data_IF_609239862128
#
_entry.id   IF_609239862128
#
_cell.length_a   1.000
_cell.length_b   1.000
_cell.length_c   1.000
_cell.angle_alpha   90.00
_cell.angle_beta   90.00
_cell.angle_gamma   90.00
#
_symmetry.space_group_name_H-M   'P 1'
#
loop_
_entity.id
_entity.type
_entity.pdbx_description
1 polymer ?
#
# COMPACT_ATOMS: atom_id res chain seq x y z
N UNK A 1 -62.24 -7.00 17.43
CA UNK A 1 -62.38 -6.91 18.77
C UNK A 1 -61.07 -5.83 19.56
N UNK A 2 -61.90 -4.89 20.05
CA UNK A 2 -61.17 -3.79 20.62
C UNK A 2 -61.06 -4.24 22.12
N UNK A 3 -60.01 -4.10 22.46
CA UNK A 3 -59.50 -3.36 23.79
C UNK A 3 -58.69 -2.62 23.91
N UNK A 4 -59.25 -1.86 25.32
CA UNK A 4 -58.73 -0.45 25.66
C UNK A 4 -57.62 -0.34 26.51
N UNK A 5 -56.79 1.03 26.26
CA UNK A 5 -55.93 1.36 27.20
C UNK A 5 -56.17 1.75 28.53
N UNK A 6 -55.68 1.32 29.44
CA UNK A 6 -55.16 1.89 30.96
C UNK A 6 -54.04 2.69 31.11
N UNK A 7 -54.02 4.13 31.67
CA UNK A 7 -52.73 5.08 31.86
C UNK A 7 -52.68 4.44 33.42
N UNK A 8 -51.56 4.67 34.02
CA UNK A 8 -50.99 4.78 35.41
C UNK A 8 -49.85 5.52 35.64
N UNK A 9 -50.10 6.53 36.21
CA UNK A 9 -49.07 7.67 36.39
C UNK A 9 -48.35 7.43 37.48
N UNK A 10 -46.91 7.64 37.78
CA UNK A 10 -46.55 7.62 38.99
C UNK A 10 -45.32 8.61 39.22
N UNK A 11 -45.07 9.51 40.02
CA UNK A 11 -44.50 10.69 39.88
C UNK A 11 -42.70 9.90 40.05
N UNK A 12 -41.80 10.62 38.92
CA UNK A 12 -40.54 9.87 39.49
C UNK A 12 -40.17 11.35 40.30
N UNK A 13 -39.27 11.24 41.48
CA UNK A 13 -38.50 12.48 42.25
C UNK A 13 -37.27 12.35 41.27
N UNK A 14 -36.88 13.57 41.78
CA UNK A 14 -35.74 14.13 41.41
C UNK A 14 -34.30 13.54 42.40
N UNK A 15 -33.63 12.98 41.76
CA UNK A 15 -32.52 13.05 43.25
C UNK A 15 -31.47 13.47 42.14
N UNK A 16 -30.65 14.02 43.09
CA UNK A 16 -29.20 14.93 42.48
C UNK A 16 -28.40 14.27 41.95
N UNK A 17 -27.31 15.62 41.35
CA UNK A 17 -26.59 15.63 40.68
C UNK A 17 -25.10 14.42 41.15
N UNK A 18 -25.28 13.48 39.87
CA UNK A 18 -23.42 13.09 40.41
C UNK A 18 -22.71 13.50 39.76
N UNK A 19 -22.04 14.28 39.20
CA UNK A 19 -20.53 14.64 38.24
C UNK A 19 -20.44 12.82 37.94
N UNK A 20 -20.59 12.81 36.73
CA UNK A 20 -19.72 11.49 36.55
C UNK A 20 -18.57 12.17 35.15
N UNK A 21 -17.36 12.39 36.10
CA UNK A 21 -16.01 12.77 35.54
C UNK A 21 -16.00 11.94 34.14
N UNK A 22 -15.51 12.81 33.04
CA UNK A 22 -15.21 12.19 31.80
C UNK A 22 -13.93 10.95 32.14
N UNK A 23 -14.91 9.83 31.44
CA UNK A 23 -13.58 8.54 31.16
C UNK A 23 -12.51 9.25 30.68
N UNK A 24 -11.39 8.95 31.33
CA UNK A 24 -9.88 9.28 30.63
C UNK A 24 -9.82 8.01 29.37
N UNK A 25 -9.81 8.74 28.11
CA UNK A 25 -9.90 8.07 27.17
C UNK A 25 -8.09 7.51 27.67
N UNK A 26 -8.25 6.17 26.99
CA UNK A 26 -6.96 5.48 27.82
C UNK A 26 -5.87 6.15 26.46
N UNK A 27 -4.61 6.56 26.48
CA UNK A 27 -3.84 7.14 25.51
C UNK A 27 -3.45 6.07 25.12
N UNK A 28 -3.49 5.14 23.70
CA UNK A 28 -2.96 4.29 23.09
C UNK A 28 -1.43 4.33 23.52
N UNK A 29 -1.34 3.40 23.96
CA UNK A 29 0.64 3.20 23.96
C UNK A 29 1.53 4.02 23.05
N UNK A 30 2.23 4.84 23.18
CA UNK A 30 3.69 5.08 22.15
C UNK A 30 4.31 3.56 21.94
N UNK A 31 4.29 3.35 21.15
CA UNK A 31 5.18 1.76 20.70
C UNK A 31 6.22 1.99 21.09
N UNK A 32 6.28 1.28 22.42
CA UNK A 32 7.81 1.27 23.26
C UNK A 32 8.36 -0.14 22.37
N UNK A 33 9.08 0.53 21.95
CA UNK A 33 10.20 -0.21 21.22
C UNK A 33 11.11 0.77 21.28
N UNK A 34 12.21 0.10 22.23
CA UNK A 34 13.21 0.60 22.91
C UNK A 34 14.38 0.22 22.28
N UNK A 35 14.43 0.05 20.62
CA UNK A 35 15.23 -0.60 20.36
C UNK A 35 16.49 0.85 19.42
N UNK A 36 17.28 1.18 20.05
CA UNK A 36 17.86 2.50 19.61
C UNK A 36 19.09 1.82 18.83
N UNK A 37 18.97 1.19 17.48
CA UNK A 37 19.13 0.64 16.39
C UNK A 37 18.87 0.72 14.87
N UNK A 38 17.57 1.27 14.88
CA UNK A 38 16.93 1.02 13.81
C UNK A 38 17.49 1.85 12.45
N UNK A 39 17.18 1.61 11.57
CA UNK A 39 18.21 2.67 10.31
C UNK A 39 17.35 3.95 10.43
N UNK A 40 15.96 3.53 11.17
CA UNK A 40 14.95 4.83 10.93
C UNK A 40 14.59 5.31 11.94
N UNK A 41 14.48 6.45 12.56
CA UNK A 41 13.58 6.96 13.42
C UNK A 41 11.63 7.18 13.31
N UNK A 42 11.51 6.19 13.17
CA UNK A 42 10.34 6.15 13.19
C UNK A 42 9.22 6.90 13.76
N UNK A 43 9.53 7.22 15.42
CA UNK A 43 9.02 8.24 16.21
C UNK A 43 8.91 9.94 15.59
N UNK A 44 10.44 10.24 14.86
CA UNK A 44 10.57 11.28 13.88
C UNK A 44 9.48 11.22 12.91
N UNK A 45 9.43 10.11 12.09
CA UNK A 45 8.75 10.40 10.96
C UNK A 45 7.35 10.82 11.06
N UNK A 46 6.70 9.68 12.14
CA UNK A 46 5.58 10.60 12.79
C UNK A 46 4.82 12.03 12.95
N UNK A 47 6.10 12.12 13.95
CA UNK A 47 5.79 13.48 14.35
C UNK A 47 5.77 14.97 13.13
N UNK A 48 6.87 14.25 12.26
CA UNK A 48 7.18 15.50 10.67
C UNK A 48 5.82 14.97 10.09
N UNK A 49 5.31 14.13 9.62
CA UNK A 49 4.30 13.87 9.08
C UNK A 49 2.73 14.55 9.59
N UNK A 50 2.57 14.19 10.77
CA UNK A 50 1.64 14.81 11.74
C UNK A 50 1.60 16.16 10.98
N UNK A 51 2.86 17.07 11.10
CA UNK A 51 2.48 18.37 11.16
C UNK A 51 2.47 18.88 9.70
N UNK A 52 2.35 17.93 8.83
CA UNK A 52 2.74 18.32 7.63
C UNK A 52 1.25 17.79 6.87
N UNK A 53 0.36 17.01 7.57
CA UNK A 53 -0.65 16.65 7.12
C UNK A 53 -1.76 17.80 7.20
N UNK A 54 -2.24 17.74 5.46
CA UNK A 54 -3.15 18.87 5.65
C UNK A 54 -5.04 18.60 6.50
N UNK A 55 -5.65 19.39 6.64
CA UNK A 55 -7.19 19.19 7.10
C UNK A 55 -7.70 17.80 5.78
N UNK A 56 -8.54 17.29 5.99
CA UNK A 56 -9.49 16.43 5.41
C UNK A 56 -10.45 17.05 4.50
N UNK A 57 -11.37 16.72 3.54
CA UNK A 57 -12.53 17.45 3.00
C UNK A 57 -13.47 18.24 4.12
N UNK A 58 -13.57 19.46 4.08
CA UNK A 58 -15.23 19.87 4.43
C UNK A 58 -16.28 19.17 4.28
N UNK A 59 -17.14 18.49 5.25
CA UNK A 59 -17.91 17.40 5.17
C UNK A 59 -19.04 17.82 6.67
N UNK A 60 -20.24 17.51 6.24
CA UNK A 60 -20.79 17.23 7.81
C UNK A 60 -20.92 16.01 8.17
N UNK A 61 -20.64 16.34 9.82
CA UNK A 61 -20.99 15.01 10.56
C UNK A 61 -21.60 13.67 10.03
N UNK A 62 -22.52 13.88 9.77
CA UNK A 62 -23.68 13.38 8.93
C UNK A 62 -22.85 12.34 7.44
N UNK A 63 -22.27 13.25 7.17
CA UNK A 63 -21.68 12.86 5.85
C UNK A 63 -20.43 12.17 6.54
N UNK A 64 -19.76 11.83 6.45
CA UNK A 64 -18.63 11.45 7.40
C UNK A 64 -19.22 10.43 8.08
N UNK A 65 -20.47 9.78 9.18
CA UNK A 65 -20.48 8.93 9.45
C UNK A 65 -21.25 7.97 8.60
N UNK A 66 -21.44 8.89 7.45
CA UNK A 66 -22.32 7.95 6.09
C UNK A 66 -21.30 7.21 5.54
N UNK A 67 -19.90 7.74 5.29
CA UNK A 67 -18.85 7.69 4.37
C UNK A 67 -18.48 6.32 4.89
N UNK A 68 -18.15 6.55 6.66
CA UNK A 68 -17.02 5.41 7.19
C UNK A 68 -18.36 4.11 7.55
N UNK A 69 -19.87 4.32 7.26
CA UNK A 69 -20.54 2.96 7.86
C UNK A 69 -20.62 2.08 6.67
N UNK A 70 -20.68 2.92 5.38
CA UNK A 70 -20.39 2.32 3.65
C UNK A 70 -19.07 1.39 3.38
N UNK A 71 -18.30 2.31 3.74
CA UNK A 71 -16.76 1.83 3.36
C UNK A 71 -16.46 0.55 4.40
N UNK A 72 -17.62 0.35 5.58
CA UNK A 72 -17.13 -0.76 6.58
C UNK A 72 -17.94 -2.18 5.38
N UNK A 73 -19.15 -1.68 4.84
CA UNK A 73 -20.16 -2.46 4.77
C UNK A 73 -19.73 -3.45 3.12
N UNK A 74 -18.91 -2.06 2.02
CA UNK A 74 -18.48 -2.21 0.32
C UNK A 74 -16.87 -3.26 0.95
N UNK A 75 -16.72 -3.24 2.21
CA UNK A 75 -15.35 -3.94 2.48
C UNK A 75 -15.55 -5.25 2.30
N UNK A 76 -16.79 -5.31 3.15
CA UNK A 76 -17.07 -7.16 3.17
C UNK A 76 -17.89 -7.16 1.99
N UNK A 77 -18.67 -6.78 1.51
CA UNK A 77 -18.58 -7.46 -0.16
C UNK A 77 -18.33 -7.40 -1.19
N UNK A 78 -17.30 -6.65 -1.04
CA UNK A 78 -15.88 -6.23 -2.17
C UNK A 78 -14.90 -7.74 -2.58
N UNK A 79 -15.17 -8.23 -0.88
CA UNK A 79 -14.10 -9.13 -0.80
C UNK A 79 -14.92 -10.53 -1.11
N UNK A 80 -16.08 -10.94 -1.17
CA UNK A 80 -17.13 -11.75 -1.44
C UNK A 80 -16.84 -12.22 -2.66
N UNK A 81 -16.96 -10.38 -3.77
CA UNK A 81 -17.04 -10.62 -5.25
C UNK A 81 -15.61 -11.28 -5.53
N UNK A 82 -14.74 -10.63 -4.82
CA UNK A 82 -13.11 -10.82 -5.15
C UNK A 82 -12.78 -12.73 -4.86
N UNK A 83 -13.48 -13.01 -3.54
CA UNK A 83 -13.72 -14.51 -3.53
C UNK A 83 -14.13 -15.72 -4.84
N UNK A 84 -15.41 -14.70 -5.40
CA UNK A 84 -16.17 -15.82 -6.24
C UNK A 84 -15.44 -15.56 -7.46
N UNK A 85 -14.56 -14.53 -7.81
CA UNK A 85 -13.68 -14.48 -9.28
C UNK A 85 -12.50 -15.22 -8.94
N UNK A 86 -11.92 -15.44 -7.95
CA UNK A 86 -10.65 -15.51 -8.03
C UNK A 86 -10.26 -16.87 -7.30
N UNK A 87 -11.32 -17.18 -7.11
CA UNK A 87 -11.35 -18.57 -5.99
C UNK A 87 -10.39 -18.64 -4.54
N UNK A 88 -9.92 -16.87 -4.30
CA UNK A 88 -8.61 -16.78 -3.47
C UNK A 88 -9.38 -16.69 -2.22
N UNK A 89 -8.73 -17.30 -0.94
CA UNK A 89 -9.36 -17.55 0.07
C UNK A 89 -11.02 -18.04 1.00
N UNK A 90 -11.64 -19.09 0.05
CA UNK A 90 -12.59 -18.99 0.37
C UNK A 90 -12.85 -19.85 1.70
N UNK A 91 -11.98 -20.34 2.91
CA UNK A 91 -12.02 -20.87 3.90
C UNK A 91 -11.52 -19.71 4.79
N UNK A 92 -10.88 -18.86 4.67
CA UNK A 92 -10.78 -17.51 5.34
C UNK A 92 -12.22 -16.91 6.08
N UNK A 93 -11.89 -16.02 7.19
CA UNK A 93 -13.42 -15.57 7.22
C UNK A 93 -13.08 -13.93 6.93
N UNK A 94 -13.93 -13.71 6.43
CA UNK A 94 -14.85 -12.42 6.16
C UNK A 94 -14.85 -11.51 7.03
N UNK A 95 -13.67 -10.48 7.08
CA UNK A 95 -13.83 -9.02 8.02
C UNK A 95 -13.46 -7.65 7.12
N UNK A 96 -14.53 -7.13 7.89
CA UNK A 96 -14.76 -5.42 7.57
C UNK A 96 -13.36 -4.85 7.72
N UNK A 97 -13.29 -4.08 6.64
CA UNK A 97 -11.80 -3.27 6.89
C UNK A 97 -11.87 -1.95 7.87
N UNK A 98 -10.46 -1.37 8.09
CA UNK A 98 -10.55 -0.83 9.53
C UNK A 98 -10.71 0.88 8.55
N UNK A 99 -11.82 1.67 8.88
CA UNK A 99 -11.90 3.01 8.42
C UNK A 99 -11.09 3.61 9.35
N UNK A 100 -10.51 4.99 8.58
CA UNK A 100 -9.19 5.80 9.50
C UNK A 100 -9.48 7.58 8.79
N UNK A 101 -8.96 7.98 9.76
CA UNK A 101 -8.60 9.13 9.13
C UNK A 101 -6.91 9.61 8.77
N UNK A 102 -6.42 10.16 7.86
CA UNK A 102 -5.10 10.49 7.76
C UNK A 102 -3.81 10.03 8.58
N UNK A 103 -4.31 10.93 10.04
CA UNK A 103 -3.27 10.21 11.34
C UNK A 103 -3.60 9.01 11.28
N UNK A 104 -4.53 8.20 11.53
CA UNK A 104 -4.97 6.36 11.59
C UNK A 104 -4.11 5.83 10.54
N UNK A 105 -4.27 6.21 9.12
CA UNK A 105 -3.75 5.73 8.23
C UNK A 105 -2.21 5.52 8.53
N UNK A 106 -1.77 6.92 8.97
CA UNK A 106 0.01 7.17 9.16
C UNK A 106 0.99 6.65 10.29
N UNK A 107 -0.29 6.18 11.27
CA UNK A 107 0.28 5.27 12.55
C UNK A 107 0.25 4.05 12.20
N UNK A 108 -0.96 3.42 10.94
CA UNK A 108 -0.91 1.96 10.55
C UNK A 108 0.44 1.58 9.47
N UNK A 109 0.41 2.97 8.55
CA UNK A 109 1.66 2.28 8.05
C UNK A 109 2.95 2.35 8.35
N UNK A 110 3.13 3.64 9.22
CA UNK A 110 4.47 3.56 10.39
C UNK A 110 4.48 1.98 10.52
N UNK A 111 3.58 1.58 11.17
CA UNK A 111 4.09 0.24 12.35
C UNK A 111 4.14 -0.84 10.99
N UNK A 112 3.63 -0.61 10.34
CA UNK A 112 4.27 -2.13 9.09
C UNK A 112 5.24 -1.59 8.29
N UNK A 113 5.30 -0.68 8.21
CA UNK A 113 7.17 -0.44 7.48
C UNK A 113 8.14 -0.44 8.49
N UNK A 114 7.55 -0.26 10.14
CA UNK A 114 8.78 -0.93 10.87
C UNK A 114 8.87 -2.51 11.17
N UNK A 115 7.52 -3.04 11.24
CA UNK A 115 7.44 -4.71 11.23
C UNK A 115 8.20 -4.87 10.32
N UNK A 116 8.11 -4.71 8.92
CA UNK A 116 8.67 -5.02 7.63
C UNK A 116 10.37 -4.82 7.53
N UNK A 117 10.83 -3.70 7.86
CA UNK A 117 12.30 -2.89 8.08
C UNK A 117 13.30 -4.27 8.90
N UNK A 118 11.89 -4.56 10.15
CA UNK A 118 12.84 -5.15 11.73
C UNK A 118 12.91 -6.51 10.92
N UNK A 119 11.97 -7.28 10.28
CA UNK A 119 11.96 -8.59 9.67
C UNK A 119 12.88 -8.47 8.82
N UNK A 120 12.83 -7.86 7.89
CA UNK A 120 14.03 -8.13 6.88
C UNK A 120 15.23 -7.81 7.04
N UNK A 121 15.74 -7.14 8.40
CA UNK A 121 16.89 -6.97 8.75
C UNK A 121 17.47 -7.85 9.76
N UNK A 122 16.46 -8.77 10.21
CA UNK A 122 16.54 -9.84 11.30
C UNK A 122 17.07 -11.00 10.06
N UNK A 123 16.32 -11.35 9.25
CA UNK A 123 16.30 -12.25 7.79
C UNK A 123 17.99 -12.30 7.05
N UNK A 124 18.04 -10.95 7.42
CA UNK A 124 19.46 -10.69 6.44
C UNK A 124 20.94 -11.02 7.03
N UNK A 125 20.38 -11.32 8.42
CA UNK A 125 21.72 -12.06 9.26
C UNK A 125 23.20 -11.42 9.27
N UNK A 126 22.85 -9.56 9.41
CA UNK A 126 23.60 -9.25 9.75
C UNK A 126 24.61 -8.65 10.77
N UNK A 127 25.37 -9.19 11.75
CA UNK A 127 26.38 -9.29 12.48
C UNK A 127 27.44 -8.43 12.43
N UNK A 128 27.93 -7.91 11.24
CA UNK A 128 28.70 -7.26 11.00
C UNK A 128 29.08 -5.98 11.12
N UNK A 129 27.84 -5.53 12.05
CA UNK A 129 27.94 -3.94 11.63
C UNK A 129 29.45 -3.00 12.21
N UNK A 130 29.83 -2.46 11.31
CA UNK A 130 30.65 -1.13 11.87
C UNK A 130 30.47 -1.00 13.17
N UNK A 131 31.30 -0.61 14.53
CA UNK A 131 30.66 0.37 15.59
C UNK A 131 30.77 1.92 14.93
N UNK A 132 29.50 2.23 14.38
CA UNK A 132 28.77 3.91 14.57
C UNK A 132 28.66 4.09 15.94
N UNK A 133 29.22 5.35 16.25
CA UNK A 133 29.01 5.97 17.64
C UNK A 133 27.64 6.37 17.75
N UNK A 134 27.06 5.88 18.80
CA UNK A 134 25.78 5.92 19.12
C UNK A 134 25.06 7.38 18.99
N UNK A 135 25.63 8.36 19.27
CA UNK A 135 25.20 10.25 18.83
C UNK A 135 25.17 10.45 17.19
N UNK A 136 26.50 9.49 16.70
CA UNK A 136 26.19 9.73 15.28
C UNK A 136 25.23 8.93 14.40
N UNK A 137 24.83 7.59 15.05
CA UNK A 137 23.77 6.67 14.20
C UNK A 137 22.25 7.50 14.98
N UNK A 138 22.37 8.01 15.87
CA UNK A 138 20.92 8.52 15.95
C UNK A 138 20.62 9.78 15.47
N UNK A 139 21.73 10.73 15.01
CA UNK A 139 21.54 11.57 13.99
C UNK A 139 20.83 11.57 12.95
N UNK A 140 21.54 10.64 12.21
CA UNK A 140 21.55 9.69 11.06
C UNK A 140 19.86 9.24 10.92
N UNK A 141 19.62 8.29 12.00
CA UNK A 141 18.54 7.39 11.97
C UNK A 141 17.61 8.76 11.91
N UNK A 142 17.51 10.30 12.78
CA UNK A 142 16.75 11.07 13.38
C UNK A 142 16.66 12.20 11.35
N UNK A 143 17.80 11.78 10.90
CA UNK A 143 17.62 12.19 9.43
C UNK A 143 16.56 11.59 8.22
N UNK A 144 16.92 10.24 8.53
CA UNK A 144 15.99 9.14 8.07
C UNK A 144 14.78 9.28 8.15
N UNK A 145 14.56 9.25 9.63
CA UNK A 145 13.08 9.14 10.10
C UNK A 145 12.40 10.69 9.58
N UNK A 146 13.00 12.17 9.42
CA UNK A 146 12.47 13.24 8.72
C UNK A 146 11.97 13.35 7.25
N UNK A 147 12.96 12.21 6.05
CA UNK A 147 12.83 11.89 5.13
C UNK A 147 11.52 11.18 4.96
N UNK A 148 11.79 10.28 5.72
CA UNK A 148 10.23 9.05 5.80
C UNK A 148 9.43 10.61 6.29
N UNK A 149 9.46 10.85 6.66
CA UNK A 149 7.77 11.50 7.15
C UNK A 149 7.62 12.65 6.33
N UNK A 150 8.50 13.25 5.54
CA UNK A 150 8.35 13.99 4.47
C UNK A 150 7.10 13.30 3.50
N UNK A 151 7.93 12.13 2.97
CA UNK A 151 6.46 11.19 2.33
C UNK A 151 6.13 10.62 2.42
N UNK A 152 5.69 9.74 3.88
CA UNK A 152 4.66 9.85 4.67
C UNK A 152 3.79 10.93 4.67
N UNK A 153 3.96 12.35 4.78
CA UNK A 153 3.31 13.18 4.44
C UNK A 153 2.35 13.59 3.42
N UNK A 154 2.98 13.36 1.76
CA UNK A 154 2.58 13.37 1.00
C UNK A 154 1.80 12.15 0.90
N UNK A 155 2.09 10.96 0.95
CA UNK A 155 1.49 9.77 0.90
C UNK A 155 0.50 9.71 1.57
N UNK A 156 -0.15 10.24 2.84
CA UNK A 156 -0.99 10.08 3.65
C UNK A 156 -2.20 11.25 3.01
N UNK A 157 -2.39 12.15 1.90
CA UNK A 157 -3.03 12.99 1.25
C UNK A 157 -3.52 12.07 0.27
N UNK A 158 -3.17 10.88 -0.64
CA UNK A 158 -3.27 10.65 -1.48
C UNK A 158 -3.14 8.96 -1.58
N UNK A 159 -3.01 8.16 -0.49
CA UNK A 159 -3.60 7.25 0.01
C UNK A 159 -4.91 6.56 0.15
N UNK A 160 -5.80 5.99 -0.78
CA UNK A 160 -6.87 5.85 -0.65
C UNK A 160 -7.69 4.53 0.08
N UNK A 161 -6.86 3.73 -0.08
CA UNK A 161 -6.67 2.30 1.19
C UNK A 161 -4.98 1.49 0.86
N UNK A 162 -5.04 0.63 1.91
CA UNK A 162 -3.81 -0.20 2.00
C UNK A 162 -3.96 -1.23 2.72
N UNK A 163 -3.40 -2.42 2.13
CA UNK A 163 -3.48 -3.88 2.78
C UNK A 163 -2.10 -3.61 3.43
N UNK A 164 -1.84 -3.51 4.50
CA UNK A 164 -0.49 -4.28 5.65
C UNK A 164 -0.24 -5.21 6.03
N UNK A 165 0.19 -6.45 5.25
CA UNK A 165 0.37 -7.79 5.43
C UNK A 165 1.30 -7.75 6.83
N UNK A 166 1.77 -6.91 7.19
CA UNK A 166 2.93 -7.28 8.55
C UNK A 166 2.36 -7.11 9.61
N UNK A 167 1.20 -6.04 10.37
CA UNK A 167 0.88 -6.19 11.14
C UNK A 167 -0.51 -6.83 11.56
N UNK A 168 -0.38 -7.79 12.51
CA UNK A 168 -1.87 -8.66 12.77
C UNK A 168 -2.93 -6.89 13.01
N UNK A 169 -4.26 -7.94 13.65
CA UNK A 169 -5.47 -6.68 13.63
C UNK A 169 -5.34 -7.23 15.31
N UNK A 170 -6.10 -6.17 15.78
CA UNK A 170 -6.64 -6.67 17.67
C UNK A 170 -6.77 -8.13 17.64
N UNK A 171 -7.72 -8.61 17.04
CA UNK A 171 -8.27 -9.94 17.16
C UNK A 171 -6.96 -10.49 16.56
N UNK A 172 -5.88 -10.54 16.09
CA UNK A 172 -4.56 -11.59 16.22
C UNK A 172 -5.00 -11.98 14.80
N UNK A 173 -5.58 -11.56 13.64
CA UNK A 173 -5.77 -12.17 12.80
C UNK A 173 -4.51 -10.94 11.64
N UNK A 174 -3.85 -12.07 10.89
CA UNK A 174 -2.65 -11.86 10.25
C UNK A 174 -3.11 -10.66 8.77
N UNK A 175 -2.26 -9.10 9.66
CA UNK A 175 -2.50 -7.92 8.30
C UNK A 175 -3.73 -6.85 8.51
N UNK A 176 -3.41 -6.16 8.40
CA UNK A 176 -4.92 -4.78 8.18
C UNK A 176 -5.36 -4.32 6.82
N UNK A 177 -5.86 -4.26 6.90
CA UNK A 177 -7.04 -3.33 5.46
C UNK A 177 -7.57 -1.95 5.98
N UNK A 178 -6.73 -1.12 5.73
CA UNK A 178 -6.94 0.15 5.70
C UNK A 178 -7.48 1.02 5.20
N UNK A 179 -8.35 1.64 5.14
CA UNK A 179 -9.32 2.45 4.15
C UNK A 179 -9.66 3.84 4.86
N UNK A 180 -9.08 5.11 3.70
CA UNK A 180 -8.53 6.30 4.32
C UNK A 180 -9.82 7.00 3.60
N UNK A 181 -11.10 7.36 4.75
CA UNK A 181 -11.62 7.67 4.53
C UNK A 181 -12.08 8.98 4.00
N UNK A 182 -11.30 10.05 4.21
CA UNK A 182 -11.16 11.51 4.14
C UNK A 182 -10.44 11.80 2.87
N UNK A 183 -9.45 10.88 2.28
CA UNK A 183 -9.11 10.63 0.85
C UNK A 183 -9.99 10.08 -0.13
N UNK A 184 -10.68 9.53 0.37
CA UNK A 184 -12.14 8.58 -0.37
C UNK A 184 -13.16 9.18 -0.82
N UNK A 185 -13.21 10.34 0.05
CA UNK A 185 -13.94 11.20 -0.25
C UNK A 185 -13.80 12.86 -1.29
N UNK A 186 -12.66 13.06 -0.72
CA UNK A 186 -11.96 13.73 -1.52
C UNK A 186 -11.66 13.38 -3.15
N UNK A 187 -11.14 12.20 -3.49
CA UNK A 187 -11.14 11.99 -4.79
C UNK A 187 -12.51 11.71 -5.41
N UNK A 188 -13.61 11.14 -4.84
CA UNK A 188 -14.47 10.37 -5.41
C UNK A 188 -15.17 12.36 -6.08
N UNK A 189 -15.11 13.03 -5.01
CA UNK A 189 -15.83 14.46 -5.28
C UNK A 189 -14.98 15.18 -6.23
N UNK A 190 -13.70 15.10 -6.61
CA UNK A 190 -12.66 15.64 -7.42
C UNK A 190 -12.82 15.05 -8.67
N UNK A 191 -13.20 13.71 -8.94
CA UNK A 191 -13.20 13.22 -10.01
C UNK A 191 -14.98 13.16 -10.49
N UNK A 192 -15.84 13.60 -9.44
CA UNK A 192 -17.23 13.83 -10.25
C UNK A 192 -18.36 12.31 -10.04
N UNK A 193 -17.37 11.79 -9.39
CA UNK A 193 -18.24 10.37 -9.72
C UNK A 193 -19.47 9.87 -8.74
N UNK A 194 -20.49 8.66 -9.09
CA UNK A 194 -21.41 8.19 -7.61
C UNK A 194 -20.28 7.73 -6.46
N UNK A 195 -21.31 8.46 -5.10
CA UNK A 195 -20.13 7.68 -3.88
C UNK A 195 -19.91 6.48 -3.98
N UNK A 196 -20.52 5.87 -3.77
CA UNK A 196 -21.01 4.32 -3.64
C UNK A 196 -19.99 3.16 -4.51
N UNK A 197 -20.39 3.76 -6.02
CA UNK A 197 -19.49 3.37 -6.77
C UNK A 197 -17.70 3.65 -6.59
N UNK A 198 -17.29 4.48 -6.50
CA UNK A 198 -16.24 4.76 -6.41
C UNK A 198 -15.61 4.33 -4.78
N UNK A 199 -16.43 4.12 -3.46
CA UNK A 199 -16.29 3.18 -2.58
C UNK A 199 -16.06 2.23 -2.99
N UNK A 200 -17.28 1.51 -3.35
CA UNK A 200 -16.69 -0.08 -3.83
C UNK A 200 -15.54 -0.55 -4.65
N UNK A 201 -15.49 0.54 -5.36
CA UNK A 201 -14.40 0.62 -6.61
C UNK A 201 -12.75 0.56 -5.45
N UNK A 202 -12.97 0.94 -5.04
CA UNK A 202 -11.39 1.10 -4.18
C UNK A 202 -11.42 -0.24 -2.91
N UNK A 203 -12.29 -0.56 -2.68
CA UNK A 203 -12.76 -1.73 -1.72
C UNK A 203 -12.49 -2.91 -2.15
N UNK A 204 -13.15 -3.16 -3.97
CA UNK A 204 -12.53 -4.32 -4.67
C UNK A 204 -11.09 -4.34 -4.95
N UNK A 205 -10.04 -3.01 -4.88
CA UNK A 205 -9.08 -3.15 -5.06
C UNK A 205 -8.35 -3.64 -4.01
N UNK A 206 -8.62 -2.86 -2.97
CA UNK A 206 -7.72 -3.33 -1.27
C UNK A 206 -8.47 -4.68 -0.89
N UNK A 207 -9.60 -4.94 -1.07
CA UNK A 207 -9.93 -6.73 -0.85
C UNK A 207 -9.01 -7.85 -1.69
N UNK A 208 -8.58 -7.03 -3.03
CA UNK A 208 -7.97 -8.23 -3.73
C UNK A 208 -6.37 -8.37 -3.17
N UNK A 209 -5.72 -7.25 -2.54
CA UNK A 209 -4.80 -7.23 -2.04
C UNK A 209 -4.50 -8.28 -0.76
N UNK A 210 -5.46 -7.90 0.00
CA UNK A 210 -5.65 -8.81 1.26
C UNK A 210 -5.63 -10.02 0.93
N UNK A 211 -6.63 -10.63 -0.03
CA UNK A 211 -6.57 -11.91 -0.31
C UNK A 211 -5.35 -12.50 -1.38
N UNK A 212 -4.57 -11.82 -1.49
CA UNK A 212 -3.20 -12.23 -1.96
C UNK A 212 -2.47 -12.63 -0.79
N UNK A 213 -2.49 -12.00 0.06
CA UNK A 213 -1.40 -12.27 1.17
C UNK A 213 -2.18 -12.99 2.05
N UNK A 214 -3.25 -13.33 2.35
CA UNK A 214 -3.88 -14.44 3.03
C UNK A 214 -3.88 -15.57 2.99
N UNK A 215 -4.66 -15.66 1.43
CA UNK A 215 -4.59 -16.95 0.80
C UNK A 215 -3.05 -17.67 0.18
N UNK A 216 -2.23 -16.77 0.52
CA UNK A 216 -1.26 -17.44 -0.26
C UNK A 216 -0.12 -17.20 1.02
N UNK A 217 0.61 -18.42 1.97
CA UNK A 217 0.94 -18.20 2.77
C UNK A 217 2.18 -17.82 2.67
N UNK A 218 3.15 -17.96 1.92
CA UNK A 218 4.23 -17.95 1.49
C UNK A 218 4.76 -16.27 0.70
N UNK A 219 3.92 -15.42 0.72
CA UNK A 219 4.21 -14.42 -0.28
C UNK A 219 4.29 -13.55 0.91
N UNK A 220 4.36 -13.36 1.96
CA UNK A 220 4.17 -12.07 2.90
C UNK A 220 6.17 -12.32 3.38
N UNK A 221 6.25 -13.89 3.31
CA UNK A 221 7.91 -13.93 3.71
C UNK A 221 8.58 -13.69 2.73
N UNK A 222 8.41 -14.26 1.47
CA UNK A 222 8.92 -14.26 0.31
C UNK A 222 9.33 -12.64 0.01
N UNK A 223 8.10 -12.05 0.27
CA UNK A 223 8.59 -10.03 -0.33
C UNK A 223 9.36 -9.63 0.97
N UNK A 224 9.13 -10.05 2.36
CA UNK A 224 9.61 -9.22 3.42
C UNK A 224 11.32 -9.75 3.22
N UNK A 225 11.33 -11.14 2.98
CA UNK A 225 12.93 -11.67 2.56
C UNK A 225 13.78 -10.48 1.45
N UNK A 226 12.85 -10.86 0.22
CA UNK A 226 13.64 -9.76 -0.74
C UNK A 226 13.62 -8.23 -0.43
N UNK A 227 12.91 -7.57 0.24
CA UNK A 227 13.46 -6.40 0.68
C UNK A 227 14.58 -6.48 1.70
N UNK A 228 14.71 -7.73 2.98
CA UNK A 228 15.58 -7.73 3.40
C UNK A 228 17.19 -7.58 2.60
N UNK A 229 17.00 -8.53 1.75
CA UNK A 229 18.36 -9.23 0.56
C UNK A 229 18.40 -7.78 -0.31
N UNK A 230 17.86 -6.63 -0.15
CA UNK A 230 18.00 -5.42 -1.01
C UNK A 230 18.60 -4.40 -0.24
N UNK A 231 18.20 -4.20 0.92
CA UNK A 231 18.20 -3.57 1.82
C UNK A 231 20.23 -3.79 2.61
N UNK A 232 20.19 -5.01 2.60
CA UNK A 232 21.67 -6.12 3.04
C UNK A 232 22.76 -5.00 1.58
N UNK A 233 22.15 -5.38 0.70
CA UNK A 233 23.35 -4.97 -0.42
C UNK A 233 23.45 -3.34 -0.79
N UNK A 234 22.13 -2.66 0.05
CA UNK A 234 22.24 -1.27 -0.28
C UNK A 234 23.80 -0.60 1.47
N UNK A 235 23.49 -1.51 1.78
CA UNK A 235 24.78 -1.06 3.28
C UNK A 235 25.91 -1.49 2.91
N UNK A 236 26.21 -2.33 2.30
CA UNK A 236 27.32 -2.71 1.75
C UNK A 236 28.28 -2.08 0.81
N UNK A 237 27.77 -1.19 -0.21
CA UNK A 237 28.17 -0.58 -1.14
C UNK A 237 28.43 0.94 -1.26
N UNK A 238 28.67 1.44 0.14
CA UNK A 238 28.98 2.87 0.34
C UNK A 238 30.17 3.38 -0.53
N UNK A 239 31.02 2.33 0.07
CA UNK A 239 32.91 2.37 -1.20
C UNK A 239 32.31 2.10 -2.47
N UNK A 240 31.56 0.88 -2.96
CA UNK A 240 31.71 0.95 -4.59
C UNK A 240 30.70 1.65 -5.36
N UNK A 241 29.53 2.53 -4.59
CA UNK A 241 29.02 3.67 -5.26
C UNK A 241 29.59 4.78 -5.71
N UNK A 242 31.18 5.29 -4.83
CA UNK A 242 32.22 6.00 -5.65
C UNK A 242 32.65 5.87 -6.77
N UNK A 243 33.04 4.23 -6.69
CA UNK A 243 33.53 4.11 -7.68
C UNK A 243 32.79 4.10 -9.27
N UNK A 244 31.69 3.85 -9.06
CA UNK A 244 30.39 3.86 -10.10
C UNK A 244 29.97 5.24 -10.57
N UNK A 245 30.37 5.99 -9.58
CA UNK A 245 30.08 7.66 -10.26
C UNK A 245 30.64 8.23 -11.56
N UNK A 246 31.83 7.95 -11.86
CA UNK A 246 32.52 8.47 -13.37
C UNK A 246 31.81 7.53 -14.65
N UNK A 247 31.61 6.12 -13.98
CA UNK A 247 30.29 5.61 -15.37
C UNK A 247 29.12 6.22 -15.92
N UNK A 248 28.37 6.24 -14.31
CA UNK A 248 27.29 6.74 -14.50
C UNK A 248 27.11 7.74 -14.78
N UNK A 249 28.13 8.67 -14.67
CA UNK A 249 28.41 10.34 -15.51
C UNK A 249 28.45 10.44 -17.12
N UNK A 250 29.15 9.13 -17.39
CA UNK A 250 29.23 9.06 -18.38
C UNK A 250 28.64 8.54 -19.44
N UNK A 251 27.49 7.55 -18.88
CA UNK A 251 25.93 7.24 -19.80
C UNK A 251 25.60 8.46 -19.86
N UNK A 252 25.15 8.95 -18.86
CA UNK A 252 24.36 10.25 -18.07
C UNK A 252 24.70 11.24 -19.61
N UNK A 253 25.74 11.37 -19.93
CA UNK A 253 26.41 12.88 -20.75
C UNK A 253 26.56 11.86 -22.14
N UNK A 254 26.86 10.81 -22.37
CA UNK A 254 26.22 9.79 -23.35
C UNK A 254 24.47 10.03 -23.73
N UNK A 255 23.86 9.65 -22.90
CA UNK A 255 22.29 9.71 -23.13
C UNK A 255 22.02 11.19 -23.36
N UNK A 256 22.08 12.42 -23.01
CA UNK A 256 22.40 13.66 -23.16
C UNK A 256 22.61 14.36 -25.16
N UNK A 257 23.74 13.57 -25.26
CA UNK A 257 24.44 13.75 -26.03
C UNK A 257 23.35 13.29 -27.61
N UNK A 258 22.43 12.32 -27.36
CA UNK A 258 21.68 12.28 -28.86
C UNK A 258 21.78 10.72 -29.13
N UNK A 259 22.97 9.84 -28.69
CA UNK A 259 23.43 8.47 -28.87
C UNK A 259 22.05 7.60 -28.65
N UNK A 260 21.27 7.66 -27.34
CA UNK A 260 20.25 7.18 -27.45
C UNK A 260 19.18 7.75 -26.79
N UNK A 261 17.92 7.21 -27.39
CA UNK A 261 16.48 8.23 -27.29
C UNK A 261 15.55 8.36 -26.26
N UNK A 262 16.33 7.78 -25.22
CA UNK A 262 15.93 8.15 -23.52
C UNK A 262 16.54 8.47 -22.91
N UNK A 263 16.60 9.94 -22.13
CA UNK A 263 16.89 10.05 -20.89
C UNK A 263 16.74 9.00 -20.16
N UNK A 264 17.39 8.93 -19.46
CA UNK A 264 17.47 7.92 -17.74
C UNK A 264 16.60 8.83 -17.11
N UNK A 265 15.32 8.41 -16.30
CA UNK A 265 15.25 9.51 -15.21
C UNK A 265 16.24 8.83 -14.06
N UNK A 266 15.41 9.61 -12.71
CA UNK A 266 16.10 9.41 -11.47
C UNK A 266 16.00 7.92 -11.07
N UNK A 267 15.25 6.93 -11.86
CA UNK A 267 15.42 5.60 -11.44
C UNK A 267 16.62 5.10 -12.33
N UNK A 268 16.62 5.41 -13.63
CA UNK A 268 17.57 5.26 -14.78
C UNK A 268 19.09 5.55 -13.67
N UNK A 269 19.36 6.44 -13.69
CA UNK A 269 20.46 6.74 -13.21
C UNK A 269 20.57 5.94 -11.93
N UNK A 270 19.66 5.31 -10.50
CA UNK A 270 19.60 4.68 -9.93
C UNK A 270 19.78 3.07 -10.15
N UNK A 271 19.36 2.52 -11.03
CA UNK A 271 19.66 1.70 -11.87
C UNK A 271 21.27 1.06 -12.12
N UNK A 272 21.71 2.47 -12.80
CA UNK A 272 22.63 2.67 -13.18
C UNK A 272 24.71 2.43 -11.53
N UNK A 273 23.93 2.66 -11.05
CA UNK A 273 24.41 2.79 -9.77
C UNK A 273 24.60 1.57 -9.00
N UNK A 274 23.91 0.93 -9.01
CA UNK A 274 23.09 -0.94 -8.41
C UNK A 274 24.50 -1.42 -8.88
N UNK A 275 24.43 -2.44 -8.12
CA UNK A 275 25.32 -3.62 -8.11
C UNK A 275 24.32 -4.42 -8.59
N UNK A 276 25.16 -5.20 -9.57
CA UNK A 276 24.46 -6.77 -10.07
C UNK A 276 23.06 -7.02 -9.04
N UNK A 277 23.49 -7.71 -8.19
CA UNK A 277 22.66 -8.08 -6.94
C UNK A 277 21.20 -7.37 -6.16
N UNK A 278 21.53 -5.82 -6.05
CA UNK A 278 20.75 -5.22 -6.27
C UNK A 278 19.75 -4.96 -6.96
N UNK A 279 20.39 -4.98 -8.01
CA UNK A 279 19.48 -5.00 -9.43
C UNK A 279 18.61 -6.11 -9.45
N UNK A 280 19.29 -7.32 -9.31
CA UNK A 280 18.42 -8.60 -9.57
C UNK A 280 17.26 -8.34 -8.22
N UNK A 281 17.85 -8.07 -6.74
CA UNK A 281 16.71 -7.73 -5.56
C UNK A 281 15.52 -6.75 -6.00
N UNK A 282 16.02 -5.93 -6.36
CA UNK A 282 15.12 -4.54 -7.03
C UNK A 282 13.88 -4.94 -7.81
N UNK A 283 14.49 -6.17 -9.36
CA UNK A 283 13.65 -6.49 -10.16
C UNK A 283 12.78 -7.86 -9.47
N UNK A 284 12.99 -8.59 -8.48
CA UNK A 284 11.95 -9.76 -8.36
C UNK A 284 10.81 -8.97 -7.23
N UNK A 285 11.54 -7.81 -6.70
CA UNK A 285 10.10 -6.72 -5.72
C UNK A 285 9.40 -5.89 -6.89
N UNK A 286 10.02 -5.68 -8.00
CA UNK A 286 9.12 -4.91 -8.62
C UNK A 286 8.52 -5.99 -9.41
N UNK A 287 8.76 -6.80 -10.17
CA UNK A 287 7.91 -7.94 -10.45
C UNK A 287 6.74 -8.42 -9.98
N UNK A 288 6.97 -8.76 -8.47
CA UNK A 288 5.86 -9.22 -7.51
C UNK A 288 4.77 -7.91 -7.28
N UNK A 289 5.30 -6.79 -7.36
CA UNK A 289 4.29 -5.74 -6.89
C UNK A 289 3.61 -5.31 -8.46
N UNK A 290 4.65 -5.55 -9.62
CA UNK A 290 3.41 -5.58 -10.87
C UNK A 290 2.48 -6.37 -11.04
N UNK A 291 2.57 -8.26 -11.05
CA UNK A 291 1.67 -8.88 -10.31
C UNK A 291 0.73 -8.68 -9.32
N UNK A 292 1.06 -8.16 -8.14
CA UNK A 292 -0.03 -7.83 -7.50
C UNK A 292 -1.01 -6.49 -7.80
N UNK A 293 -0.51 -5.80 -8.23
CA UNK A 293 -1.55 -4.50 -9.25
C UNK A 293 -2.15 -5.01 -10.02
N UNK A 294 -1.50 -5.88 -10.93
CA UNK A 294 -1.99 -5.99 -11.77
C UNK A 294 -3.23 -7.04 -12.11
N UNK A 295 -2.96 -7.93 -11.15
CA UNK A 295 -4.23 -8.72 -10.82
C UNK A 295 -5.46 -7.99 -10.18
N UNK A 296 -5.30 -6.58 -9.11
CA UNK A 296 -5.73 -6.01 -8.44
C UNK A 296 -6.66 -5.15 -9.48
N UNK A 297 -5.85 -4.70 -10.12
CA UNK A 297 -6.76 -3.80 -11.91
C UNK A 297 -7.18 -5.01 -12.78
N UNK A 298 -6.41 -6.06 -13.00
CA UNK A 298 -7.86 -7.48 -13.77
C UNK A 298 -8.90 -7.59 -12.63
N UNK A 299 -9.20 -7.66 -11.15
CA UNK A 299 -10.29 -7.87 -10.52
C UNK A 299 -11.37 -7.06 -10.70
N UNK A 300 -11.16 -5.65 -10.45
CA UNK A 300 -11.81 -4.82 -10.55
C UNK A 300 -12.71 -4.08 -12.46
N UNK A 301 -11.63 -4.76 -13.32
CA UNK A 301 -12.02 -4.70 -14.76
C UNK A 301 -13.42 -5.54 -14.75
N UNK A 302 -13.00 -7.19 -14.09
CA UNK A 302 -13.94 -8.35 -14.51
C UNK A 302 -15.23 -8.44 -13.16
N UNK A 303 -15.03 -7.60 -11.94
CA UNK A 303 -16.27 -7.81 -11.21
C UNK A 303 -17.02 -6.20 -11.57
N UNK A 304 -15.95 -5.08 -11.68
CA UNK A 304 -16.51 -3.93 -11.60
C UNK A 304 -18.10 -3.97 -12.60
N UNK A 305 -18.28 -4.25 -13.73
CA UNK A 305 -19.48 -3.83 -14.48
C UNK A 305 -20.65 -4.05 -13.83
N UNK A 306 -21.04 -5.26 -13.09
CA UNK A 306 -21.91 -5.94 -12.48
C UNK A 306 -21.88 -5.37 -11.14
N UNK A 307 -21.19 -4.69 -10.79
CA UNK A 307 -21.34 -4.06 -8.92
C UNK A 307 -20.64 -2.29 -8.72
N UNK A 308 -20.13 -2.10 -9.97
CA UNK A 308 -19.48 -0.52 -10.42
C UNK A 308 -20.27 -0.24 -11.59
N UNK A 309 -22.03 0.25 -11.51
CA UNK A 309 -21.85 0.06 -12.48
C UNK A 309 -21.22 1.82 -13.44
N UNK A 310 -20.57 2.89 -12.59
CA UNK A 310 -19.52 4.02 -13.74
C UNK A 310 -18.34 3.55 -13.91
N UNK A 311 -17.68 2.12 -13.61
CA UNK A 311 -15.94 1.68 -13.08
C UNK A 311 -15.56 2.62 -14.39
N UNK A 312 -16.45 2.49 -16.11
CA UNK A 312 -15.36 3.30 -16.88
C UNK A 312 -14.98 4.34 -17.07
N UNK A 313 -16.04 5.15 -16.14
CA UNK A 313 -15.80 6.81 -15.86
C UNK A 313 -14.42 7.03 -15.06
N UNK A 314 -15.02 6.40 -13.75
CA UNK A 314 -13.91 6.46 -13.06
C UNK A 314 -13.13 6.18 -13.06
N UNK A 315 -12.42 4.74 -14.18
CA UNK A 315 -11.24 4.42 -14.94
C UNK A 315 -10.76 5.19 -15.05
N UNK A 316 -11.24 6.38 -16.40
CA UNK A 316 -11.24 7.47 -17.69
C UNK A 316 -10.33 8.66 -16.21
N UNK A 317 -11.53 8.77 -15.78
CA UNK A 317 -11.10 10.20 -14.95
C UNK A 317 -10.04 9.99 -13.84
N UNK A 318 -10.06 8.78 -13.26
CA UNK A 318 -8.93 8.69 -12.32
C UNK A 318 -7.28 8.62 -13.09
N UNK A 319 -7.60 8.03 -14.28
CA UNK A 319 -6.25 8.29 -14.99
C UNK A 319 -5.37 9.82 -15.46
N UNK A 320 -6.93 10.60 -16.17
CA UNK A 320 -6.70 11.86 -16.52
C UNK A 320 -5.84 12.45 -15.46
N UNK A 321 -6.61 12.64 -13.91
CA UNK A 321 -6.31 13.08 -12.50
C UNK A 321 -4.79 12.72 -12.26
N UNK A 322 -4.31 11.34 -12.65
CA UNK A 322 -3.14 11.04 -12.28
C UNK A 322 -2.21 11.45 -13.27
N UNK A 323 -2.42 12.24 -14.22
CA UNK A 323 -1.98 12.72 -15.46
C UNK A 323 -1.25 14.13 -15.56
N UNK A 324 -2.26 14.82 -14.76
CA UNK A 324 -1.71 16.15 -14.51
C UNK A 324 -1.79 16.30 -12.78
N UNK A 325 -1.15 17.55 -12.30
CA UNK A 325 -0.47 17.69 -11.12
C UNK A 325 0.14 18.73 -11.13
N UNK A 326 0.68 19.73 -10.32
CA UNK A 326 1.57 20.84 -10.38
C UNK A 326 2.55 20.29 -9.58
N UNK A 327 3.82 21.95 -10.16
CA UNK A 327 5.01 21.61 -10.22
C UNK A 327 5.71 20.42 -8.83
N UNK A 328 4.80 20.83 -7.80
CA UNK A 328 5.66 20.73 -6.32
C UNK A 328 5.09 18.65 -6.66
N UNK A 329 3.93 18.30 -7.29
CA UNK A 329 3.42 17.10 -7.37
C UNK A 329 4.10 16.31 -8.25
N UNK A 330 4.58 16.89 -9.56
CA UNK A 330 5.42 16.11 -10.63
C UNK A 330 6.59 15.74 -9.56
N UNK A 331 7.72 16.95 -8.81
CA UNK A 331 8.57 16.78 -8.52
C UNK A 331 8.58 15.45 -7.55
N UNK A 332 7.59 15.47 -6.69
CA UNK A 332 7.66 14.33 -6.03
C UNK A 332 7.39 13.04 -6.44
N UNK A 333 6.10 13.02 -7.48
CA UNK A 333 6.11 12.24 -7.88
C UNK A 333 7.24 11.40 -9.20
N UNK A 334 7.97 12.72 -9.67
CA UNK A 334 9.22 11.70 -10.13
C UNK A 334 10.52 11.02 -8.75
N UNK A 335 10.68 11.81 -7.97
CA UNK A 335 11.28 11.42 -7.06
C UNK A 335 10.86 10.23 -6.60
N UNK A 336 9.81 9.60 -6.30
CA UNK A 336 8.88 8.54 -5.83
C UNK A 336 8.68 7.67 -7.34
N UNK A 337 9.49 7.93 -8.13
CA UNK A 337 9.05 7.36 -9.54
C UNK A 337 7.55 6.77 -9.75
N UNK A 338 6.93 7.53 -9.35
CA UNK A 338 5.32 7.26 -9.57
C UNK A 338 4.85 7.08 -11.19
N UNK A 339 5.65 7.82 -11.90
CA UNK A 339 5.25 7.70 -13.30
C UNK A 339 5.59 6.18 -13.83
N UNK A 340 6.93 6.09 -13.63
CA UNK A 340 7.14 4.51 -13.88
C UNK A 340 6.48 3.63 -13.42
N UNK A 341 6.23 3.58 -12.15
CA UNK A 341 5.07 3.00 -11.37
C UNK A 341 4.06 2.77 -12.36
N UNK A 342 3.31 3.53 -12.75
CA UNK A 342 2.36 3.79 -13.81
C UNK A 342 2.01 2.82 -15.02
N UNK A 343 3.48 3.39 -15.76
CA UNK A 343 3.59 2.34 -16.50
C UNK A 343 3.88 0.58 -16.34
N UNK A 344 4.44 0.43 -14.84
CA UNK A 344 4.63 -0.94 -14.88
C UNK A 344 3.13 -1.65 -14.46
N UNK A 345 2.34 -0.95 -14.12
CA UNK A 345 0.93 -1.50 -13.62
C UNK A 345 0.27 -1.86 -14.96
N UNK A 346 0.31 -1.04 -15.80
CA UNK A 346 -0.21 -1.26 -17.01
C UNK A 346 0.07 -2.52 -17.82
N UNK A 347 1.71 -2.86 -17.46
CA UNK A 347 2.18 -4.51 -18.03
C UNK A 347 1.46 -5.52 -17.28
N UNK A 348 1.45 -5.57 -15.87
CA UNK A 348 0.38 -6.17 -15.01
C UNK A 348 -0.63 -6.73 -15.01
N UNK A 349 -1.43 -5.03 -15.33
CA UNK A 349 -3.07 -5.69 -16.14
C UNK A 349 -2.79 -6.06 -16.78
N UNK A 350 -2.39 -6.40 -18.62
CA UNK A 350 -2.12 -6.95 -19.55
C UNK A 350 -1.55 -8.49 -19.40
N UNK A 351 -0.61 -8.79 -18.18
CA UNK A 351 0.30 -10.29 -18.37
C UNK A 351 -1.35 -10.62 -17.79
N UNK A 352 -1.67 -10.20 -16.50
CA UNK A 352 -3.16 -11.27 -15.72
C UNK A 352 -4.04 -11.11 -17.06
N UNK A 353 -4.43 -10.08 -17.70
CA UNK A 353 -5.51 -10.71 -18.70
C UNK A 353 -5.47 -11.54 -20.03
N UNK A 354 -3.97 -11.48 -20.20
CA UNK A 354 -3.64 -12.51 -21.01
C UNK A 354 -3.44 -13.77 -21.17
N UNK A 355 -2.92 -14.09 -19.84
CA UNK A 355 -2.63 -15.39 -18.94
C UNK A 355 -4.04 -15.83 -18.43
N UNK A 356 -4.75 -14.95 -18.08
CA UNK A 356 -6.81 -15.48 -17.75
C UNK A 356 -7.31 -15.84 -18.72
N UNK A 357 -6.98 -15.17 -20.04
CA UNK A 357 -7.62 -15.04 -21.49
C UNK A 357 -7.20 -16.64 -22.10
N UNK A 358 -6.25 -17.19 -21.65
CA UNK A 358 -5.96 -18.01 -22.11
C UNK A 358 -5.76 -19.65 -21.28
N UNK A 359 -5.87 -19.66 -20.07
CA UNK A 359 -5.82 -21.03 -19.49
C UNK A 359 -7.13 -20.61 -18.05
N UNK A 360 -7.98 -19.33 -18.23
CA UNK A 360 -9.02 -18.85 -17.23
C UNK A 360 -8.23 -18.95 -15.83
N UNK A 361 -8.65 -18.47 -15.19
CA UNK A 361 -8.57 -17.67 -13.95
C UNK A 361 -7.94 -18.85 -12.85
N UNK A 362 -8.12 -20.20 -12.98
CA UNK A 362 -7.81 -21.20 -12.14
C UNK A 362 -6.49 -21.92 -12.82
N UNK A 363 -6.23 -21.70 -14.01
CA UNK A 363 -4.44 -21.47 -14.56
C UNK A 363 -4.12 -20.04 -14.08
N UNK A 364 -4.40 -19.19 -14.02
CA UNK A 364 -3.91 -18.06 -13.76
C UNK A 364 -3.13 -18.26 -12.37
N UNK A 365 -4.00 -18.94 -11.58
CA UNK A 365 -3.78 -19.24 -9.69
C UNK A 365 -2.79 -20.07 -9.73
N UNK A 366 -1.95 -20.74 -10.65
CA UNK A 366 -0.70 -21.43 -10.60
C UNK A 366 0.43 -20.33 -10.06
N UNK A 367 0.47 -19.32 -10.30
CA UNK A 367 1.27 -18.02 -10.12
C UNK A 367 1.09 -17.93 -8.10
N UNK A 368 0.34 -18.53 -7.42
CA UNK A 368 0.18 -18.39 -5.96
C UNK A 368 0.52 -19.77 -5.46
N UNK A 369 1.14 -20.77 -6.19
CA UNK A 369 1.39 -21.98 -5.34
C UNK A 369 2.62 -22.07 -5.14
N UNK A 370 3.52 -21.48 -5.49
CA UNK A 370 5.30 -21.00 -5.10
C UNK A 370 5.85 -19.99 -5.53
N UNK A 371 6.77 -19.48 -5.27
CA UNK A 371 7.84 -18.78 -5.73
C UNK A 371 8.33 -18.70 -6.83
N UNK A 372 8.66 -19.96 -7.13
CA UNK A 372 9.16 -20.31 -8.47
C UNK A 372 8.19 -19.97 -9.86
N UNK A 373 7.14 -20.16 -9.51
CA UNK A 373 5.64 -19.33 -10.38
C UNK A 373 5.47 -17.91 -10.83
N UNK A 374 6.40 -17.21 -9.46
CA UNK A 374 6.17 -15.93 -9.98
C UNK A 374 6.68 -15.54 -11.51
N UNK A 375 6.14 -14.48 -12.05
CA UNK A 375 6.63 -14.11 -13.17
C UNK A 375 8.06 -12.90 -12.90
N UNK A 376 8.81 -13.38 -14.41
CA UNK A 376 9.78 -12.63 -14.39
C UNK A 376 10.14 -11.17 -14.79
N UNK A 377 10.72 -10.04 -14.34
CA UNK A 377 10.25 -8.63 -14.76
C UNK A 377 10.09 -8.82 -16.74
N UNK A 378 10.82 -10.17 -17.26
CA UNK A 378 10.56 -10.10 -18.79
C UNK A 378 9.23 -10.90 -19.27
N UNK A 379 9.07 -11.65 -18.32
CA UNK A 379 7.81 -12.48 -18.24
C UNK A 379 6.37 -11.60 -18.43
N UNK A 380 6.22 -10.66 -17.31
CA UNK A 380 5.25 -9.70 -17.39
C UNK A 380 5.18 -8.67 -18.23
N UNK A 381 6.02 -8.57 -19.47
CA UNK A 381 6.06 -8.40 -21.35
C UNK A 381 5.57 -9.61 -21.73
N UNK A 382 5.61 -10.82 -21.58
CA UNK A 382 5.72 -11.93 -22.36
C UNK A 382 4.73 -12.81 -21.74
N UNK A 383 3.07 -12.65 -21.53
CA UNK A 383 2.56 -13.85 -20.71
C UNK A 383 2.52 -15.11 -21.34
N UNK A 384 3.33 -15.15 -22.62
CA UNK A 384 3.37 -16.79 -23.64
C UNK A 384 4.78 -16.80 -23.06
N UNK A 385 5.71 -16.58 -22.46
CA UNK A 385 6.93 -17.45 -22.29
C UNK A 385 6.17 -17.76 -20.85
N UNK A 386 5.42 -16.89 -19.02
CA UNK A 386 5.38 -17.54 -18.47
C UNK A 386 4.48 -18.98 -18.62
N UNK A 387 3.54 -18.94 -19.35
CA UNK A 387 2.17 -19.63 -19.94
C UNK A 387 3.37 -21.41 -20.12
N UNK A 388 4.55 -21.24 -20.88
CA UNK A 388 5.14 -21.90 -21.27
C UNK A 388 6.04 -22.92 -20.32
N UNK A 389 6.57 -21.98 -19.34
CA UNK A 389 7.83 -21.87 -18.41
C UNK A 389 6.49 -22.97 -16.95
N UNK A 390 5.32 -22.73 -16.73
CA UNK A 390 4.48 -22.85 -15.86
C UNK A 390 3.50 -24.06 -16.27
N UNK A 391 3.00 -23.90 -17.59
CA UNK A 391 2.06 -24.95 -17.86
C UNK A 391 1.96 -26.22 -18.70
N UNK A 392 3.95 -25.72 -19.21
CA UNK A 392 4.53 -26.63 -20.17
C UNK A 392 4.41 -26.05 -21.67
#
# INVERSE_FOLDING_TARGET
VTVRASALSTPFRRDSARHTRPVRDRRDGYVSGSGSGGAVDWNTAVATATRLLGPGPEISRAEADSAVASLREFSVSAETHVRELTGLGADLPVVSGDVVDRPGWLRGATRGLSELTDTALANAGGDDREEVSPVLAAVNSRGAGMQAGLVLAYLGTKVLGQYDPFTPTDSGQPGRLLLVAPNIVAAQRALGVPQDDFRMWVCLHESTHRLQFNAVPWLREHFSRSIGELLTEMDGSGGELLGRLPSAVREIRAARSGETDTSPGMLGVVELLQSPAQRAALDRILAISTLLEGHADHVMDAVGPRVVPSVHTIRERFTQRRAGGGPLDRVLRSLLGVDAKIKQYAKGAEFTRGVVEAVGMTGFNAVWEGPENLPTRAELSDPLAWLRRVHG
#
